data_IF_906950997881
#
_entry.id   IF_906950997881
#
_cell.length_a   1.000
_cell.length_b   1.000
_cell.length_c   1.000
_cell.angle_alpha   90.00
_cell.angle_beta   90.00
_cell.angle_gamma   90.00
#
_symmetry.space_group_name_H-M   'P 1'
#
loop_
_entity.id
_entity.type
_entity.pdbx_description
1 polymer ?
#
# COMPACT_ATOMS: atom_id res chain seq x y z
N UNK A 1 22.41 9.28 -18.81
CA UNK A 1 22.02 8.03 -17.55
C UNK A 1 21.59 6.75 -18.09
N UNK A 2 22.39 6.13 -17.90
CA UNK A 2 22.58 4.73 -18.47
C UNK A 2 21.54 3.92 -17.00
N UNK A 3 20.17 3.87 -17.06
CA UNK A 3 19.61 3.69 -16.43
C UNK A 3 20.24 2.23 -16.11
N UNK A 4 20.28 1.05 -14.84
CA UNK A 4 20.63 0.17 -14.88
C UNK A 4 19.86 -1.08 -14.98
N UNK A 5 19.46 -1.86 -15.67
CA UNK A 5 18.91 -2.68 -15.60
C UNK A 5 18.08 -4.06 -14.44
N UNK A 6 18.96 -3.66 -13.73
CA UNK A 6 18.83 -4.30 -12.38
C UNK A 6 18.06 -3.12 -11.41
N UNK A 7 18.09 -1.92 -11.40
CA UNK A 7 17.49 -1.28 -10.50
C UNK A 7 15.95 -1.28 -11.08
N UNK A 8 15.39 -1.41 -12.63
CA UNK A 8 14.14 -1.46 -12.92
C UNK A 8 14.00 -2.48 -12.49
N UNK A 9 14.17 -3.97 -12.75
CA UNK A 9 13.78 -4.86 -11.75
C UNK A 9 13.02 -5.34 -10.74
N UNK A 10 14.20 -4.43 -9.94
CA UNK A 10 13.93 -4.61 -8.29
C UNK A 10 12.43 -3.57 -8.33
N UNK A 11 12.54 -2.62 -9.01
CA UNK A 11 11.11 -1.67 -8.81
C UNK A 11 9.88 -2.37 -9.24
N UNK A 12 9.97 -3.25 -10.59
CA UNK A 12 9.19 -4.10 -11.00
C UNK A 12 8.73 -5.20 -10.11
N UNK A 13 9.80 -5.75 -9.56
CA UNK A 13 9.67 -7.01 -8.28
C UNK A 13 8.71 -6.25 -7.13
N UNK A 14 9.43 -5.01 -6.64
CA UNK A 14 8.75 -4.86 -5.29
C UNK A 14 7.15 -3.66 -5.71
N UNK A 15 7.04 -3.61 -6.74
CA UNK A 15 5.50 -3.39 -7.26
C UNK A 15 4.75 -4.63 -7.07
N UNK A 16 5.40 -5.74 -7.75
CA UNK A 16 4.64 -6.93 -7.92
C UNK A 16 3.85 -7.54 -6.21
N UNK A 17 4.95 -7.10 -5.69
CA UNK A 17 4.97 -7.32 -3.84
C UNK A 17 3.80 -6.48 -3.31
N UNK A 18 4.04 -5.29 -3.82
CA UNK A 18 2.57 -4.31 -3.25
C UNK A 18 1.51 -4.21 -3.77
N UNK A 19 1.29 -4.95 -4.93
CA UNK A 19 0.07 -5.20 -5.65
C UNK A 19 -0.77 -6.59 -4.84
N UNK A 20 0.57 -7.66 -4.74
CA UNK A 20 0.05 -8.90 -3.77
C UNK A 20 -0.88 -8.64 -2.17
N UNK A 21 0.22 -7.59 -2.04
CA UNK A 21 -0.04 -7.53 -0.61
C UNK A 21 -2.01 -6.43 -0.45
N UNK A 22 -2.03 -5.72 -1.56
CA UNK A 22 -3.67 -4.75 -1.42
C UNK A 22 -4.42 -5.65 -2.44
N UNK A 23 -4.56 -6.88 -2.58
CA UNK A 23 -5.03 -7.87 -2.86
C UNK A 23 -5.29 -8.99 -1.91
N UNK A 24 -4.14 -8.96 -0.86
CA UNK A 24 -4.56 -9.55 0.35
C UNK A 24 -5.51 -8.90 1.43
N UNK A 25 -5.13 -7.43 1.85
CA UNK A 25 -5.63 -6.80 2.24
C UNK A 25 -6.69 -6.82 1.93
N UNK A 26 -7.49 -6.48 0.44
CA UNK A 26 -8.83 -6.42 -0.32
C UNK A 26 -9.55 -7.20 0.08
N UNK A 27 -8.58 -8.94 0.16
CA UNK A 27 -9.87 -9.95 -0.22
C UNK A 27 -10.00 -9.98 2.02
N UNK A 28 -8.82 -10.03 2.92
CA UNK A 28 -8.89 -9.87 4.21
C UNK A 28 -10.30 -8.96 4.55
N UNK A 29 -10.16 -7.73 3.99
CA UNK A 29 -11.83 -6.53 4.26
C UNK A 29 -12.78 -7.26 3.56
N UNK A 30 -13.20 -7.73 2.39
CA UNK A 30 -13.85 -8.52 1.82
C UNK A 30 -15.02 -9.73 2.63
N UNK A 31 -13.37 -10.70 3.21
CA UNK A 31 -13.94 -11.49 3.58
C UNK A 31 -14.52 -11.56 5.12
N UNK A 32 -14.25 -10.31 5.73
CA UNK A 32 -14.82 -9.98 6.71
C UNK A 32 -15.77 -8.85 6.92
N UNK A 33 -15.90 -8.63 5.97
CA UNK A 33 -17.14 -7.89 5.72
C UNK A 33 -18.55 -8.64 5.36
N UNK A 34 -18.54 -9.65 4.44
CA UNK A 34 -19.22 -10.89 4.06
C UNK A 34 -19.75 -11.70 5.75
N UNK A 35 -18.63 -12.46 6.51
CA UNK A 35 -18.92 -12.63 8.02
C UNK A 35 -19.72 -11.89 8.67
N UNK A 36 -19.25 -10.67 8.66
CA UNK A 36 -20.59 -9.36 9.39
C UNK A 36 -21.68 -9.84 8.70
N UNK A 37 -21.76 -9.54 7.60
CA UNK A 37 -23.30 -9.61 6.98
C UNK A 37 -24.30 -11.12 7.66
N UNK A 38 -23.16 -11.91 6.99
CA UNK A 38 -23.60 -13.27 7.39
C UNK A 38 -24.31 -13.72 8.89
N UNK A 39 -23.42 -13.33 9.91
CA UNK A 39 -23.24 -12.93 11.24
C UNK A 39 -24.92 -12.22 11.83
N UNK A 40 -25.26 -10.98 11.06
CA UNK A 40 -26.53 -10.16 11.29
C UNK A 40 -27.79 -11.39 10.74
N UNK A 41 -27.32 -11.79 9.49
CA UNK A 41 -28.66 -12.71 8.43
C UNK A 41 -29.05 -13.59 9.42
N UNK A 42 -27.86 -14.60 9.94
CA UNK A 42 -27.79 -15.76 10.73
C UNK A 42 -28.91 -15.26 12.45
N UNK A 43 -28.72 -14.26 12.33
CA UNK A 43 -28.98 -13.95 14.09
C UNK A 43 -30.35 -12.96 13.53
N UNK A 44 -30.64 -12.66 12.45
CA UNK A 44 -32.30 -12.00 11.87
C UNK A 44 -32.97 -13.60 11.72
N UNK A 45 -32.43 -14.68 10.79
CA UNK A 45 -33.48 -16.06 10.87
C UNK A 45 -33.53 -16.70 11.96
N UNK A 46 -32.25 -16.67 12.85
CA UNK A 46 -32.66 -16.62 14.74
C UNK A 46 -34.43 -16.23 15.29
N UNK A 47 -33.76 -14.97 15.09
CA UNK A 47 -35.51 -14.06 15.88
C UNK A 47 -36.85 -14.42 14.96
N UNK A 48 -36.49 -14.86 13.71
CA UNK A 48 -37.95 -15.18 12.71
C UNK A 48 -38.17 -16.75 13.30
N UNK A 49 -37.09 -17.62 13.18
CA UNK A 49 -37.79 -19.00 13.87
C UNK A 49 -37.81 -18.89 15.63
N UNK A 50 -37.74 -18.02 15.77
CA UNK A 50 -38.29 -17.98 17.62
C UNK A 50 -39.88 -17.61 17.70
N UNK A 51 -40.39 -17.43 16.21
CA UNK A 51 -41.76 -16.60 15.93
C UNK A 51 -42.58 -17.97 15.85
N UNK A 52 -43.76 -17.58 16.73
CA UNK A 52 -45.09 -19.06 16.95
C UNK A 52 -45.53 -19.31 15.69
N UNK A 53 -45.76 -18.31 14.30
CA UNK A 53 -46.05 -18.78 13.34
C UNK A 53 -45.38 -19.17 11.76
N UNK A 54 -43.70 -19.08 12.68
CA UNK A 54 -42.86 -19.36 11.30
C UNK A 54 -42.73 -20.46 10.92
N UNK A 55 -43.44 -20.11 9.20
CA UNK A 55 -42.89 -20.92 8.41
C UNK A 55 -41.94 -21.77 8.20
N UNK A 56 -41.69 -23.48 8.64
CA UNK A 56 -40.50 -23.88 8.69
C UNK A 56 -39.69 -24.28 7.46
N UNK A 57 -40.75 -24.03 6.26
CA UNK A 57 -40.09 -24.70 4.77
C UNK A 57 -39.36 -23.29 4.67
N UNK A 58 -39.61 -22.31 4.96
CA UNK A 58 -39.14 -20.74 4.24
C UNK A 58 -37.97 -20.63 5.24
N UNK A 59 -37.96 -21.05 6.43
CA UNK A 59 -36.60 -21.04 7.82
C UNK A 59 -35.45 -21.97 6.73
N UNK A 60 -36.07 -23.11 6.28
CA UNK A 60 -34.81 -24.09 5.76
C UNK A 60 -34.57 -23.45 4.43
N UNK A 61 -35.11 -23.23 3.62
CA UNK A 61 -34.72 -22.18 2.46
C UNK A 61 -33.62 -21.31 2.42
N UNK A 62 -33.99 -20.41 3.65
CA UNK A 62 -33.09 -19.15 4.41
C UNK A 62 -31.35 -19.59 5.03
N UNK A 63 -31.97 -21.45 5.84
CA UNK A 63 -30.84 -21.35 6.48
C UNK A 63 -29.97 -21.61 5.25
N UNK A 64 -30.16 -22.55 4.15
CA UNK A 64 -29.48 -23.69 3.05
C UNK A 64 -28.75 -22.46 2.53
N UNK A 65 -29.33 -20.54 1.87
CA UNK A 65 -28.65 -19.96 1.20
C UNK A 65 -27.59 -19.41 2.26
N UNK A 66 -27.66 -19.54 3.89
CA UNK A 66 -27.02 -18.90 4.51
C UNK A 66 -25.35 -19.90 4.57
N UNK A 67 -26.16 -21.14 4.80
CA UNK A 67 -24.63 -22.33 4.40
C UNK A 67 -23.80 -22.26 3.39
N UNK A 68 -24.33 -22.05 2.11
CA UNK A 68 -24.03 -22.10 0.64
C UNK A 68 -23.15 -20.79 0.96
N UNK A 69 -23.78 -19.61 1.46
CA UNK A 69 -23.06 -18.01 1.45
C UNK A 69 -21.70 -18.43 2.56
N UNK A 70 -21.93 -19.02 3.59
CA UNK A 70 -20.89 -19.25 4.46
C UNK A 70 -19.93 -20.18 4.27
N UNK A 71 -19.92 -21.40 3.05
CA UNK A 71 -19.19 -22.22 2.47
C UNK A 71 -17.74 -21.02 0.96
N UNK A 72 -18.66 -20.11 0.85
CA UNK A 72 -17.92 -19.35 -0.15
C UNK A 72 -17.02 -18.44 0.84
N UNK A 73 -17.52 -17.97 1.87
CA UNK A 73 -16.37 -17.88 3.19
C UNK A 73 -15.20 -18.51 3.59
N UNK A 74 -15.81 -19.51 3.14
CA UNK A 74 -14.38 -20.83 3.90
C UNK A 74 -13.59 -20.79 2.79
N UNK A 75 -13.74 -21.11 1.69
CA UNK A 75 -12.96 -20.61 0.25
C UNK A 75 -12.36 -19.68 -0.13
N UNK A 76 -13.20 -18.22 0.69
CA UNK A 76 -12.53 -17.19 0.40
C UNK A 76 -11.11 -16.66 1.36
N UNK A 77 -11.77 -17.75 2.65
CA UNK A 77 -10.64 -17.89 3.92
C UNK A 77 -9.46 -18.88 3.71
N UNK A 78 -9.56 -19.67 2.36
CA UNK A 78 -8.48 -20.97 2.03
C UNK A 78 -8.02 -19.93 0.95
N UNK A 79 -8.34 -18.98 -0.16
CA UNK A 79 -7.79 -17.82 -0.71
C UNK A 79 -7.34 -16.99 0.02
N UNK A 80 -7.28 -16.29 1.44
CA UNK A 80 -6.42 -15.68 2.03
C UNK A 80 -5.24 -16.40 2.47
N UNK A 81 -5.42 -17.33 2.94
CA UNK A 81 -4.18 -18.38 3.36
C UNK A 81 -3.09 -18.04 1.85
N UNK A 82 -3.43 -18.47 1.15
CA UNK A 82 -2.73 -19.03 -0.41
C UNK A 82 -2.19 -17.61 -0.50
N UNK A 83 -2.80 -16.44 -0.95
CA UNK A 83 -2.43 -15.00 -1.16
C UNK A 83 -1.40 -15.20 -0.06
N UNK A 84 -1.53 -14.90 1.66
CA UNK A 84 -0.33 -14.97 2.64
C UNK A 84 0.81 -15.83 2.24
N UNK A 85 0.81 -17.08 1.66
CA UNK A 85 1.74 -17.90 1.45
C UNK A 85 2.64 -16.85 -0.15
N UNK A 86 1.90 -16.50 -1.09
CA UNK A 86 2.69 -15.55 -2.38
C UNK A 86 3.36 -14.58 -1.89
N UNK A 87 3.01 -13.81 -0.41
CA UNK A 87 3.93 -13.17 0.13
C UNK A 87 5.10 -13.31 0.22
N UNK A 88 6.16 -12.16 0.06
CA UNK A 88 7.57 -12.18 -0.09
C UNK A 88 7.84 -12.55 2.51
N UNK A 89 7.35 -11.32 2.20
CA UNK A 89 6.85 -11.11 3.63
C UNK A 89 5.09 -11.67 4.26
N UNK A 90 5.06 -13.26 4.51
CA UNK A 90 3.96 -13.62 5.00
C UNK A 90 3.85 -12.81 6.68
N UNK A 91 2.39 -12.67 6.71
CA UNK A 91 1.67 -11.88 7.70
C UNK A 91 1.50 -13.45 8.72
N UNK A 92 1.89 -12.93 10.05
CA UNK A 92 1.17 -13.71 10.84
C UNK A 92 -0.35 -13.98 10.92
N UNK A 93 -0.69 -15.24 10.26
CA UNK A 93 -2.06 -15.14 10.25
C UNK A 93 -2.67 -16.52 11.48
N UNK A 94 -3.29 -15.87 12.41
CA UNK A 94 -4.11 -17.25 13.14
C UNK A 94 -4.67 -17.71 12.39
N UNK A 95 -4.49 -19.30 12.73
CA UNK A 95 -5.51 -20.20 12.06
C UNK A 95 -6.82 -19.90 12.26
N UNK A 96 -8.23 -19.89 10.76
CA UNK A 96 -9.23 -19.42 11.28
C UNK A 96 -9.95 -21.27 11.30
N UNK A 97 -9.24 -22.80 10.71
CA UNK A 97 -9.86 -23.91 10.46
C UNK A 97 -11.41 -24.15 11.77
N UNK A 98 -10.46 -24.17 13.35
CA UNK A 98 -11.25 -24.03 14.34
C UNK A 98 -12.45 -23.61 14.38
N UNK A 99 -12.43 -22.06 13.99
CA UNK A 99 -13.65 -21.16 14.42
C UNK A 99 -14.74 -21.61 13.19
N UNK A 100 -14.02 -22.05 11.66
CA UNK A 100 -15.03 -22.14 11.39
C UNK A 100 -15.75 -23.88 10.67
N UNK A 101 -15.12 -24.60 11.22
CA UNK A 101 -15.75 -25.70 12.17
C UNK A 101 -16.94 -25.92 12.56
N UNK A 102 -16.53 -24.80 13.42
CA UNK A 102 -17.34 -24.82 15.11
C UNK A 102 -18.63 -23.66 14.38
N UNK A 103 -18.44 -23.25 13.43
CA UNK A 103 -19.35 -22.17 12.85
C UNK A 103 -20.61 -23.20 12.02
N UNK A 104 -19.68 -23.90 10.91
CA UNK A 104 -20.52 -24.68 10.31
C UNK A 104 -20.73 -25.93 11.08
N UNK A 105 -20.82 -26.62 12.12
CA UNK A 105 -21.79 -27.61 13.11
C UNK A 105 -22.92 -26.97 13.55
N UNK A 106 -22.77 -25.55 13.62
CA UNK A 106 -24.22 -24.98 14.16
C UNK A 106 -25.22 -24.54 13.16
N UNK A 107 -24.77 -23.94 12.43
CA UNK A 107 -25.27 -24.11 10.89
C UNK A 107 -26.11 -25.11 10.08
N UNK A 108 -24.98 -26.71 10.46
CA UNK A 108 -25.74 -28.03 10.22
C UNK A 108 -26.31 -28.72 11.17
N UNK A 109 -26.00 -28.49 12.53
CA UNK A 109 -27.31 -28.70 13.46
C UNK A 109 -28.93 -27.77 13.55
N UNK A 110 -28.73 -26.38 12.69
CA UNK A 110 -29.65 -25.45 12.68
C UNK A 110 -30.46 -26.03 11.38
N UNK A 111 -30.14 -26.35 10.76
CA UNK A 111 -30.64 -26.95 9.13
C UNK A 111 -31.44 -28.54 10.04
N UNK A 112 -30.74 -29.40 10.44
CA UNK A 112 -31.22 -30.61 11.07
C UNK A 112 -32.40 -30.39 11.91
N UNK A 113 -32.74 -29.35 12.75
CA UNK A 113 -33.60 -28.82 13.62
C UNK A 113 -34.66 -28.12 12.86
N UNK A 114 -34.36 -27.49 11.81
CA UNK A 114 -35.06 -26.95 10.97
C UNK A 114 -36.46 -28.01 10.35
N UNK A 115 -35.77 -29.33 9.89
CA UNK A 115 -36.13 -30.53 8.98
C UNK A 115 -37.15 -31.47 10.13
N UNK A 116 -36.26 -31.02 11.59
CA UNK A 116 -37.33 -32.02 12.22
C UNK A 116 -38.55 -31.14 12.67
N UNK A 117 -38.59 -29.82 12.49
CA UNK A 117 -39.65 -28.91 12.92
C UNK A 117 -39.36 -28.49 14.47
N UNK A 118 -38.07 -28.50 14.71
CA UNK A 118 -37.64 -28.29 15.90
C UNK A 118 -37.15 -26.34 15.93
N UNK A 119 -38.43 -25.61 15.46
CA UNK A 119 -37.67 -24.29 15.07
C UNK A 119 -36.91 -23.51 16.55
N UNK A 120 -37.23 -23.56 17.88
CA UNK A 120 -36.49 -23.30 18.86
C UNK A 120 -35.44 -23.78 18.87
N UNK A 121 -34.59 -24.61 19.07
CA UNK A 121 -33.63 -25.77 18.54
C UNK A 121 -32.97 -25.27 17.47
N UNK A 122 -34.00 -24.77 16.71
CA UNK A 122 -32.74 -24.17 15.06
C UNK A 122 -32.48 -22.38 15.76
N UNK A 123 -33.47 -22.32 16.27
CA UNK A 123 -33.19 -20.54 16.36
C UNK A 123 -31.83 -20.37 17.52
N UNK A 124 -31.67 -21.19 18.71
CA UNK A 124 -30.60 -21.52 19.25
C UNK A 124 -28.95 -21.61 19.03
N UNK A 125 -29.46 -22.68 17.71
CA UNK A 125 -28.24 -23.22 17.31
C UNK A 125 -27.50 -21.85 15.80
N UNK A 126 -28.58 -21.41 15.54
CA UNK A 126 -28.86 -20.07 14.75
C UNK A 126 -27.79 -18.75 15.14
N UNK A 127 -28.39 -18.30 16.51
CA UNK A 127 -27.94 -17.59 17.48
C UNK A 127 -26.51 -17.61 18.02
N UNK A 128 -25.97 -18.90 17.80
CA UNK A 128 -24.63 -19.37 18.43
C UNK A 128 -23.39 -18.99 17.40
N UNK A 129 -24.39 -20.16 15.78
CA UNK A 129 -23.70 -19.50 14.68
C UNK A 129 -23.27 -17.93 14.34
N UNK A 130 -24.07 -17.15 14.93
CA UNK A 130 -23.86 -15.72 14.39
C UNK A 130 -23.05 -14.94 15.54
N UNK A 131 -23.06 -15.73 16.59
CA UNK A 131 -21.92 -14.73 17.38
C UNK A 131 -20.79 -15.78 17.18
N UNK A 132 -20.53 -16.79 16.67
CA UNK A 132 -18.85 -17.16 16.48
C UNK A 132 -18.45 -16.83 15.41
N UNK A 133 -19.51 -16.33 13.83
CA UNK A 133 -19.49 -15.36 12.92
C UNK A 133 -18.70 -13.96 13.35
N UNK A 134 -19.58 -13.61 13.88
CA UNK A 134 -19.50 -12.10 14.59
C UNK A 134 -17.56 -12.03 15.36
N UNK A 135 -17.21 -13.16 16.44
CA UNK A 135 -16.24 -13.60 16.88
C UNK A 135 -15.07 -13.39 15.67
N UNK A 136 -15.40 -14.29 14.73
CA UNK A 136 -14.12 -14.66 13.86
C UNK A 136 -14.03 -13.10 12.87
N UNK A 137 -15.04 -12.70 12.98
CA UNK A 137 -15.25 -11.10 12.06
C UNK A 137 -13.71 -10.17 13.00
N UNK A 138 -14.71 -9.68 14.00
CA UNK A 138 -13.65 -9.36 15.26
C UNK A 138 -11.99 -9.45 14.95
N UNK A 139 -12.24 -10.83 15.11
CA UNK A 139 -10.71 -11.51 15.20
C UNK A 139 -10.17 -11.11 13.65
N UNK A 140 -10.34 -11.27 12.62
CA UNK A 140 -10.13 -10.63 11.34
C UNK A 140 -9.48 -9.56 11.39
N UNK A 141 -10.59 -8.66 12.01
CA UNK A 141 -10.57 -7.05 11.62
C UNK A 141 -9.57 -6.68 12.66
N UNK A 142 -9.19 -7.40 13.96
CA UNK A 142 -8.17 -7.29 14.94
C UNK A 142 -6.87 -7.41 14.10
N UNK A 143 -6.51 -8.46 13.54
CA UNK A 143 -5.42 -9.25 12.66
C UNK A 143 -4.81 -7.81 11.55
N UNK A 144 -5.92 -7.01 10.67
CA UNK A 144 -5.86 -6.13 9.71
C UNK A 144 -5.30 -5.17 10.43
N UNK A 145 -5.98 -4.64 11.85
CA UNK A 145 -5.20 -3.19 12.61
C UNK A 145 -4.08 -3.35 13.06
N UNK A 146 -3.47 -5.07 13.50
CA UNK A 146 -2.13 -5.19 13.65
C UNK A 146 -0.94 -4.93 12.80
N UNK A 147 -1.23 -5.40 11.33
CA UNK A 147 -0.62 -5.26 10.22
C UNK A 147 -0.50 -4.09 9.83
N UNK A 148 -1.49 -2.85 9.86
CA UNK A 148 -1.26 -1.55 9.68
C UNK A 148 -0.85 -0.60 10.61
N UNK A 149 -0.72 -1.56 12.14
CA UNK A 149 0.46 -0.73 13.15
C UNK A 149 1.30 -1.27 12.97
N UNK A 150 2.17 -2.12 12.19
CA UNK A 150 3.11 -2.66 12.23
C UNK A 150 3.87 -2.33 10.78
N UNK A 151 3.07 -1.83 9.77
CA UNK A 151 3.53 -1.30 8.97
C UNK A 151 4.08 0.19 9.21
N UNK A 152 2.70 0.62 9.76
CA UNK A 152 3.05 2.14 10.08
C UNK A 152 4.14 2.17 11.16
N UNK A 153 4.78 1.11 11.95
CA UNK A 153 5.93 0.95 12.85
C UNK A 153 7.35 0.99 12.07
N UNK A 154 7.45 0.41 10.82
CA UNK A 154 8.09 0.34 10.11
C UNK A 154 8.23 1.59 9.32
N UNK A 155 7.60 2.26 8.59
CA UNK A 155 7.24 3.25 8.09
C UNK A 155 8.23 4.79 8.91
N UNK A 156 7.82 4.72 10.09
CA UNK A 156 8.57 5.39 11.24
C UNK A 156 9.56 5.32 11.60
N UNK A 157 10.24 3.96 11.37
CA UNK A 157 11.33 4.26 11.83
C UNK A 157 12.40 4.22 10.07
N UNK A 158 11.87 3.91 9.33
CA UNK A 158 12.38 4.44 8.17
C UNK A 158 12.52 5.73 7.68
N UNK A 159 11.50 6.48 8.35
CA UNK A 159 11.71 8.08 8.19
C UNK A 159 12.72 8.86 9.16
N UNK A 160 12.70 8.07 10.47
CA UNK A 160 13.63 8.29 11.36
C UNK A 160 14.92 8.21 10.58
N UNK A 161 15.55 7.17 10.00
CA UNK A 161 16.78 6.79 9.29
C UNK A 161 17.61 8.10 8.23
N UNK A 162 15.98 8.43 7.91
CA UNK A 162 16.30 8.56 6.34
C UNK A 162 16.10 10.59 6.96
N UNK A 163 15.72 11.13 8.19
CA UNK A 163 15.90 12.27 8.70
C UNK A 163 17.06 11.98 9.39
N UNK A 164 17.60 11.44 9.78
CA UNK A 164 18.82 11.23 10.37
C UNK A 164 19.83 11.60 9.29
N UNK A 165 20.10 11.03 8.64
CA UNK A 165 21.06 11.07 7.31
C UNK A 165 20.91 11.92 6.67
N UNK A 166 19.93 12.65 6.43
CA UNK A 166 19.01 13.45 5.74
C UNK A 166 19.60 15.19 6.40
N UNK A 167 19.46 15.00 7.53
CA UNK A 167 20.29 16.08 8.67
C UNK A 167 21.89 15.89 8.48
N UNK A 168 22.80 15.25 8.41
CA UNK A 168 24.00 14.79 8.77
C UNK A 168 24.56 15.33 7.10
N UNK A 169 23.96 14.80 5.95
CA UNK A 169 24.01 15.44 4.80
C UNK A 169 24.56 16.86 5.06
N UNK A 170 23.04 17.59 5.08
CA UNK A 170 22.24 18.57 5.44
C UNK A 170 23.70 19.69 6.57
N UNK A 171 23.92 18.82 7.19
CA UNK A 171 25.32 19.89 8.41
C UNK A 171 26.65 19.73 7.26
N UNK A 172 26.85 18.63 6.72
CA UNK A 172 28.44 18.33 6.20
C UNK A 172 28.20 19.59 4.89
N UNK A 173 26.90 19.41 4.33
CA UNK A 173 27.07 20.56 3.29
C UNK A 173 27.16 22.30 3.81
N UNK A 174 26.66 22.69 4.98
CA UNK A 174 26.66 23.61 5.47
C UNK A 174 27.85 23.79 5.66
N UNK A 175 28.79 22.66 6.60
CA UNK A 175 30.00 23.61 6.68
C UNK A 175 31.16 23.52 5.53
N UNK A 176 31.01 22.56 4.59
CA UNK A 176 31.59 22.83 3.42
C UNK A 176 31.50 23.92 2.62
N UNK A 177 30.13 24.53 2.67
CA UNK A 177 29.91 25.98 1.92
C UNK A 177 29.85 27.02 3.02
N UNK A 178 31.09 26.90 4.24
CA UNK A 178 31.78 28.13 5.29
C UNK A 178 32.91 27.88 4.91
N UNK A 179 33.63 26.39 4.75
CA UNK A 179 35.15 26.36 3.87
C UNK A 179 35.22 27.11 2.78
N UNK A 180 34.36 27.06 2.10
CA UNK A 180 34.70 27.63 0.77
C UNK A 180 34.04 29.37 0.66
N UNK A 181 34.35 29.92 1.55
CA UNK A 181 33.75 31.03 1.57
C UNK A 181 35.64 31.77 2.01
N UNK A 182 36.19 31.03 3.14
CA UNK A 182 37.63 31.27 3.44
C UNK A 182 38.91 31.09 2.39
N UNK A 183 38.28 30.25 1.39
CA UNK A 183 39.87 29.60 0.78
C UNK A 183 39.68 30.56 -0.41
N UNK A 184 40.40 31.06 -1.11
CA UNK A 184 40.78 30.81 -2.84
C UNK A 184 40.87 29.89 -3.68
N UNK A 185 40.21 30.14 -4.69
CA UNK A 185 40.64 29.64 -5.96
C UNK A 185 42.17 28.55 -6.13
N UNK A 186 43.19 29.47 -5.80
CA UNK A 186 44.44 29.01 -6.17
C UNK A 186 45.01 28.31 -4.59
N UNK A 187 44.03 28.21 -3.69
CA UNK A 187 44.17 27.09 -2.30
C UNK A 187 44.44 25.69 -2.92
N UNK A 188 45.66 24.91 -2.28
CA UNK A 188 45.86 23.41 -2.75
C UNK A 188 44.63 22.68 -2.03
N UNK A 189 44.20 23.38 -0.60
CA UNK A 189 42.36 23.02 -0.25
C UNK A 189 41.20 22.98 -0.54
N UNK A 190 41.54 23.85 -1.96
CA UNK A 190 40.23 24.11 -2.61
C UNK A 190 40.15 22.26 -3.64
N UNK A 191 41.10 21.64 -3.73
CA UNK A 191 41.03 20.48 -4.30
C UNK A 191 40.53 19.70 -3.60
N UNK A 192 40.84 19.54 -1.81
CA UNK A 192 40.22 18.72 -0.97
C UNK A 192 38.24 19.29 -0.61
N UNK A 193 38.31 20.08 -0.95
CA UNK A 193 36.76 20.47 -0.69
C UNK A 193 35.96 20.00 -1.76
N UNK A 194 36.49 20.24 -2.80
CA UNK A 194 35.57 19.97 -4.11
C UNK A 194 35.51 18.57 -4.10
N UNK A 195 36.69 17.48 -3.71
CA UNK A 195 36.03 15.98 -2.72
C UNK A 195 35.64 16.01 -2.09
N UNK A 196 35.25 16.66 -0.95
CA UNK A 196 33.94 16.36 -0.23
C UNK A 196 32.86 17.06 -0.60
N UNK A 197 32.74 17.40 -1.80
CA UNK A 197 31.57 17.96 -1.85
C UNK A 197 30.69 16.73 -2.80
N UNK A 198 31.77 16.52 -3.31
CA UNK A 198 31.63 15.04 -4.66
C UNK A 198 31.25 13.77 -3.56
N UNK A 199 31.57 13.64 -2.26
CA UNK A 199 31.42 12.68 -0.86
C UNK A 199 29.88 12.60 -0.64
N UNK A 200 29.76 14.32 -0.51
CA UNK A 200 28.39 14.24 -0.09
C UNK A 200 27.18 14.54 -1.04
N UNK A 201 27.45 14.15 -2.29
CA UNK A 201 26.67 13.82 -3.34
C UNK A 201 26.52 12.52 -3.49
N UNK A 202 27.34 11.33 -3.03
CA UNK A 202 27.65 10.09 -3.33
C UNK A 202 26.88 9.53 -1.62
N UNK A 203 26.25 10.48 -0.81
CA UNK A 203 26.28 10.35 0.81
C UNK A 203 24.26 10.64 0.12
N UNK A 204 24.54 11.54 -0.04
CA UNK A 204 22.94 12.06 -1.20
C UNK A 204 22.09 11.12 -1.67
N UNK A 205 22.60 10.51 -2.95
CA UNK A 205 22.49 9.05 -3.70
C UNK A 205 21.77 8.14 -2.37
N UNK A 206 22.28 7.40 -1.36
CA UNK A 206 21.97 7.04 -0.29
C UNK A 206 20.54 7.04 0.25
N UNK A 207 20.31 8.63 0.55
CA UNK A 207 19.05 9.40 1.39
C UNK A 207 18.07 8.81 0.24
N UNK A 208 18.39 9.40 -1.01
CA UNK A 208 17.95 9.48 -2.66
C UNK A 208 16.87 7.86 -2.64
N UNK A 209 17.72 6.72 -2.22
CA UNK A 209 17.57 5.29 -2.63
C UNK A 209 16.41 5.00 -1.59
N UNK A 210 16.66 5.64 -0.23
CA UNK A 210 15.70 4.98 0.75
C UNK A 210 14.33 6.19 1.06
N UNK A 211 14.65 7.38 0.25
CA UNK A 211 13.40 7.89 -0.05
C UNK A 211 12.63 7.63 -1.27
N UNK A 212 12.83 7.18 -2.12
CA UNK A 212 12.53 6.60 -3.28
C UNK A 212 11.52 5.52 -3.12
N UNK A 213 12.52 4.46 -1.92
CA UNK A 213 11.66 3.32 -1.32
C UNK A 213 10.47 3.68 -0.68
N UNK A 214 10.75 4.69 0.60
CA UNK A 214 9.61 4.88 1.32
C UNK A 214 8.90 5.68 -0.04
N UNK A 215 8.86 6.68 -0.61
CA UNK A 215 7.76 7.64 -1.52
C UNK A 215 6.66 5.88 -2.47
N UNK A 216 7.19 4.68 -2.90
CA UNK A 216 6.65 4.04 -2.83
C UNK A 216 5.83 3.19 -2.08
N UNK A 217 5.84 3.52 -0.98
CA UNK A 217 5.23 3.18 0.01
C UNK A 217 4.15 4.11 0.62
N UNK A 218 4.37 5.10 0.74
CA UNK A 218 3.80 6.42 1.09
C UNK A 218 3.33 7.18 -0.28
N UNK A 219 2.68 6.96 -0.82
CA UNK A 219 2.29 7.02 -2.30
C UNK A 219 2.33 9.06 -2.41
N UNK A 220 1.81 9.33 -1.44
CA UNK A 220 1.25 10.85 -0.64
C UNK A 220 2.05 11.82 -1.10
N UNK A 221 3.71 11.44 -0.40
CA UNK A 221 4.90 12.38 -0.54
C UNK A 221 5.42 12.20 -1.60
N UNK A 222 5.36 11.04 -2.40
CA UNK A 222 6.26 10.80 -3.75
C UNK A 222 6.62 11.75 -4.74
N UNK A 223 5.43 12.39 -5.06
CA UNK A 223 5.50 14.17 -5.90
C UNK A 223 6.41 15.22 -5.32
N UNK A 224 6.41 15.06 -4.13
CA UNK A 224 7.26 16.62 -3.00
C UNK A 224 9.16 15.69 -3.09
N UNK A 225 8.90 14.41 -2.55
CA UNK A 225 10.24 13.62 -3.07
C UNK A 225 10.86 13.58 -3.87
N UNK A 226 10.11 13.37 -4.96
CA UNK A 226 10.98 13.08 -6.03
C UNK A 226 11.40 14.36 -6.43
N UNK A 227 10.48 15.32 -6.54
CA UNK A 227 10.83 17.01 -7.09
C UNK A 227 12.24 17.01 -6.13
N UNK A 228 12.29 17.35 -4.84
CA UNK A 228 13.32 18.13 -3.87
C UNK A 228 14.79 17.39 -4.00
N UNK A 229 14.45 15.60 -4.18
CA UNK A 229 15.76 15.00 -4.92
C UNK A 229 15.94 15.39 -6.12
N UNK A 230 15.24 15.40 -7.39
CA UNK A 230 15.74 15.92 -8.35
C UNK A 230 16.68 17.52 -8.02
N UNK A 231 16.04 18.32 -7.32
CA UNK A 231 16.72 19.92 -7.01
C UNK A 231 17.93 19.13 -6.12
N UNK A 232 18.26 18.62 -5.51
CA UNK A 232 19.62 17.97 -4.54
C UNK A 232 20.31 17.98 -5.83
N UNK A 233 20.14 16.65 -6.75
CA UNK A 233 21.11 16.36 -7.28
C UNK A 233 21.42 17.02 -8.68
N UNK A 234 20.88 18.01 -9.03
CA UNK A 234 21.06 19.03 -10.06
C UNK A 234 21.42 19.97 -9.30
N UNK A 235 21.80 20.62 -8.59
CA UNK A 235 22.58 21.59 -7.32
C UNK A 235 23.70 21.25 -6.80
N UNK A 236 23.51 19.99 -6.56
CA UNK A 236 24.80 19.45 -6.34
C UNK A 236 26.09 19.21 -7.24
N UNK A 237 25.36 18.26 -8.45
CA UNK A 237 26.20 18.50 -10.06
C UNK A 237 26.73 19.61 -10.24
N UNK A 238 26.12 21.10 -10.45
CA UNK A 238 26.21 22.29 -10.70
C UNK A 238 27.38 22.53 -9.60
N UNK A 239 26.88 22.53 -8.71
CA UNK A 239 28.38 23.42 -7.80
C UNK A 239 29.63 22.20 -7.56
N UNK A 240 29.86 21.12 -8.44
CA UNK A 240 30.80 20.32 -8.61
C UNK A 240 31.65 21.01 -10.37
N UNK A 241 30.16 21.25 -11.37
CA UNK A 241 31.03 21.87 -12.44
C UNK A 241 31.17 23.29 -11.96
N UNK A 242 30.61 24.04 -11.05
CA UNK A 242 31.36 25.13 -10.67
C UNK A 242 32.79 25.20 -10.23
N UNK A 243 32.70 24.51 -9.06
CA UNK A 243 33.95 24.33 -8.33
C UNK A 243 35.18 23.56 -9.52
N UNK A 244 34.83 22.82 -10.43
CA UNK A 244 36.21 22.30 -11.17
C UNK A 244 36.45 23.53 -12.33
N UNK A 245 35.70 24.31 -12.42
CA UNK A 245 36.12 25.68 -13.23
C UNK A 245 36.70 26.76 -12.00
N UNK A 246 36.94 26.30 -10.92
CA UNK A 246 37.13 27.37 -9.80
C UNK A 246 35.99 28.66 -9.79
N UNK A 247 34.75 28.12 -10.21
CA UNK A 247 33.77 29.16 -9.70
C UNK A 247 33.07 29.43 -8.10
N UNK A 248 34.09 29.69 -7.65
CA UNK A 248 33.55 29.68 -6.18
C UNK A 248 31.62 29.93 -5.61
N UNK A 249 32.27 31.47 -6.51
CA UNK A 249 30.40 32.66 -6.54
C UNK A 249 29.28 31.44 -6.45
N UNK A 250 29.55 30.89 -7.80
CA UNK A 250 28.58 29.82 -8.95
C UNK A 250 28.16 28.75 -8.24
N UNK A 251 29.51 28.05 -7.41
CA UNK A 251 29.44 26.54 -6.93
C UNK A 251 28.38 26.89 -5.64
N UNK A 252 28.54 28.12 -4.33
CA UNK A 252 28.19 28.34 -3.54
C UNK A 252 26.49 28.52 -3.58
N UNK A 253 26.25 29.25 -5.07
CA UNK A 253 25.12 29.73 -5.03
C UNK A 253 24.28 27.97 -4.79
N UNK A 254 24.59 27.24 -5.95
CA UNK A 254 24.51 25.80 -6.03
C UNK A 254 23.92 24.99 -5.07
N UNK A 255 25.37 25.42 -3.94
CA UNK A 255 25.53 24.81 -2.52
C UNK A 255 24.28 25.27 -1.33
N UNK A 256 23.66 26.26 -1.69
CA UNK A 256 22.23 27.11 -1.38
C UNK A 256 21.14 26.64 -1.72
N UNK A 257 20.91 26.17 -2.80
CA UNK A 257 19.83 25.58 -3.34
C UNK A 257 19.85 24.27 -3.27
N UNK A 258 21.10 23.48 -3.00
CA UNK A 258 20.63 22.35 -2.14
C UNK A 258 20.39 22.21 -0.94
N UNK A 259 20.74 23.00 0.45
CA UNK A 259 20.46 22.96 1.30
C UNK A 259 18.93 23.29 1.51
N UNK A 260 18.23 24.23 0.54
CA UNK A 260 17.01 24.90 0.73
C UNK A 260 15.95 23.40 0.82
N UNK A 261 16.59 22.20 -0.48
CA UNK A 261 15.77 21.37 -0.68
C UNK A 261 16.03 20.06 0.07
N UNK A 262 17.16 20.10 0.55
CA UNK A 262 17.88 19.19 2.00
C UNK A 262 16.66 19.76 2.79
N UNK A 263 16.59 21.00 3.40
CA UNK A 263 15.50 21.68 4.86
C UNK A 263 13.75 21.16 4.04
N UNK A 264 13.65 21.50 2.84
CA UNK A 264 12.35 21.09 2.66
C UNK A 264 12.00 19.53 2.85
N UNK A 265 12.62 18.72 1.92
CA UNK A 265 12.54 17.55 2.71
C UNK A 265 12.93 16.51 3.97
N UNK A 266 13.78 17.76 5.05
CA UNK A 266 13.51 17.71 6.17
C UNK A 266 12.28 17.77 7.10
N UNK A 267 11.71 19.27 6.85
CA UNK A 267 10.70 19.43 7.22
C UNK A 267 9.27 18.18 7.06
N UNK A 268 8.77 18.20 5.51
CA UNK A 268 8.07 16.58 5.06
C UNK A 268 8.03 15.84 5.59
N UNK A 269 9.27 15.15 5.87
CA UNK A 269 9.07 13.62 6.55
C UNK A 269 8.78 13.96 8.17
N UNK A 270 9.35 15.25 8.77
CA UNK A 270 8.98 15.36 10.08
C UNK A 270 7.72 15.66 10.55
N UNK A 271 7.49 16.45 9.58
CA UNK A 271 5.23 16.68 9.94
C UNK A 271 4.52 14.98 9.49
N UNK A 272 4.85 14.36 8.41
CA UNK A 272 4.70 13.04 7.73
C UNK A 272 5.04 12.10 9.16
N UNK A 273 5.69 12.20 9.63
CA UNK A 273 6.21 11.17 10.90
C UNK A 273 5.60 11.49 12.25
N UNK A 274 5.30 13.18 12.42
CA UNK A 274 4.03 13.74 13.81
C UNK A 274 2.87 13.40 12.78
N UNK A 275 2.30 13.81 11.98
CA UNK A 275 1.01 13.17 11.81
C UNK A 275 0.64 11.09 11.71
N UNK A 276 1.86 10.68 11.43
CA UNK A 276 1.76 8.95 12.03
C UNK A 276 1.90 8.75 13.38
N UNK A 277 2.28 9.67 13.72
CA UNK A 277 2.59 9.40 15.40
C UNK A 277 1.06 9.35 16.02
N UNK A 278 0.37 10.88 15.87
CA UNK A 278 -0.55 10.96 15.86
C UNK A 278 -1.96 10.43 15.71
N UNK A 279 -1.54 9.52 14.46
CA UNK A 279 -2.90 8.55 14.13
C UNK A 279 -3.00 6.92 14.93
N UNK A 280 -1.26 6.70 14.91
CA UNK A 280 -0.84 5.74 15.76
C UNK A 280 -1.23 5.75 17.31
N UNK A 281 -1.64 7.34 18.30
CA UNK A 281 -2.07 7.36 19.51
C UNK A 281 -3.39 7.61 19.71
N UNK A 282 -4.15 8.29 18.49
CA UNK A 282 -5.28 7.80 18.77
C UNK A 282 -5.86 6.23 18.51
N UNK A 283 -5.33 5.53 17.72
CA UNK A 283 -5.85 4.15 17.80
C UNK A 283 -5.53 3.41 19.14
N UNK A 284 -4.37 3.62 19.31
CA UNK A 284 -3.98 3.12 21.13
C UNK A 284 -5.04 3.84 22.11
N UNK A 285 -5.59 4.52 21.94
CA UNK A 285 -6.48 4.84 22.90
C UNK A 285 -7.78 4.43 22.78
N UNK A 286 -8.05 3.67 21.92
CA UNK A 286 -9.19 2.81 21.99
C UNK A 286 -10.16 1.47 22.61
N UNK A 287 -8.97 1.09 23.04
CA UNK A 287 -8.82 -0.16 23.67
C UNK A 287 -9.50 -0.62 25.40
N UNK A 288 -9.84 0.62 25.07
CA UNK A 288 -10.71 0.68 26.90
C UNK A 288 -12.19 0.40 26.57
N UNK A 289 -13.14 -0.20 27.56
CA UNK A 289 -14.72 -0.60 27.88
C UNK A 289 -15.67 0.82 27.62
N UNK A 290 -15.32 1.32 27.65
CA UNK A 290 -15.75 3.28 27.81
C UNK A 290 -15.57 4.04 26.61
N UNK A 291 -15.39 3.30 24.97
CA UNK A 291 -15.43 4.05 23.75
C UNK A 291 -16.88 4.49 23.11
N UNK A 292 -18.06 4.66 24.04
CA UNK A 292 -18.82 5.06 23.53
C UNK A 292 -19.15 6.47 23.76
N UNK A 293 -18.95 6.77 22.30
CA UNK A 293 -19.59 8.34 21.59
C UNK A 293 -19.01 8.47 19.81
N UNK A 294 -17.97 8.09 19.62
CA UNK A 294 -16.72 8.34 18.12
C UNK A 294 -17.01 7.72 17.65
N UNK A 295 -18.03 8.08 15.67
CA UNK A 295 -18.16 7.19 15.00
C UNK A 295 -16.97 6.66 14.59
N UNK A 296 -16.73 5.16 15.06
CA UNK A 296 -16.06 4.37 14.25
C UNK A 296 -15.76 4.50 12.93
N UNK A 297 -14.81 4.74 12.34
CA UNK A 297 -14.51 5.18 10.87
C UNK A 297 -15.02 3.86 10.15
N UNK A 298 -15.95 4.21 9.69
CA UNK A 298 -16.14 3.13 8.24
C UNK A 298 -15.48 2.49 7.87
N UNK A 299 -15.39 1.24 7.97
CA UNK A 299 -14.24 0.36 6.73
C UNK A 299 -15.18 0.21 5.68
N UNK A 300 -14.23 1.50 5.02
CA UNK A 300 -14.95 1.69 3.77
C UNK A 300 -14.17 1.39 2.87
N UNK A 301 -14.81 0.30 2.02
CA UNK A 301 -14.33 -0.65 0.65
C UNK A 301 -13.52 0.62 -0.51
N UNK A 302 -13.22 1.60 0.48
CA UNK A 302 -12.55 2.40 -0.89
C UNK A 302 -11.16 2.70 -0.34
N UNK A 303 -10.76 2.41 0.28
CA UNK A 303 -9.20 2.54 0.92
C UNK A 303 -8.33 1.71 0.23
N UNK A 304 -8.59 0.69 0.03
CA UNK A 304 -7.23 -0.38 -0.78
C UNK A 304 -7.56 0.24 -2.14
N UNK A 305 -9.05 0.00 -2.92
CA UNK A 305 -9.22 0.65 -3.73
C UNK A 305 -8.79 2.05 -4.29
N UNK A 306 -8.80 3.03 -3.53
CA UNK A 306 -8.19 4.41 -3.92
C UNK A 306 -6.47 4.23 -4.10
N UNK A 307 -5.94 3.06 -3.00
CA UNK A 307 -4.27 3.10 -3.20
C UNK A 307 -3.96 2.28 -4.81
N UNK A 308 -4.95 1.43 -4.93
CA UNK A 308 -4.63 0.48 -6.18
C UNK A 308 -4.54 1.83 -7.21
N UNK A 309 -6.11 2.47 -7.20
CA UNK A 309 -5.83 3.35 -8.43
C UNK A 309 -4.93 4.44 -8.82
N UNK A 310 -3.96 4.98 -6.95
CA UNK A 310 -3.05 6.28 -7.49
C UNK A 310 -2.04 5.10 -7.80
N UNK A 311 -1.65 4.13 -7.39
CA UNK A 311 -0.72 2.96 -8.27
C UNK A 311 -1.13 2.90 -9.99
N UNK A 312 -2.15 3.30 -10.43
CA UNK A 312 -1.95 2.60 -12.03
C UNK A 312 -1.67 4.05 -12.34
N UNK A 313 -2.25 4.79 -12.07
CA UNK A 313 -1.82 6.45 -12.66
C UNK A 313 -0.48 6.91 -11.93
N UNK A 314 0.52 6.14 -11.13
CA UNK A 314 1.78 6.39 -11.22
C UNK A 314 2.41 5.44 -12.22
N UNK A 315 2.14 4.04 -12.20
CA UNK A 315 2.40 3.38 -13.28
C UNK A 315 2.46 4.08 -14.51
N UNK A 316 0.83 4.76 -14.72
CA UNK A 316 1.17 5.90 -16.13
C UNK A 316 1.60 6.58 -16.64
N UNK A 317 2.09 7.69 -14.99
CA UNK A 317 2.96 8.59 -14.89
C UNK A 317 4.62 8.21 -15.74
N UNK A 318 4.74 6.94 -15.02
CA UNK A 318 6.49 6.60 -14.94
C UNK A 318 6.77 5.50 -16.76
N UNK A 319 5.34 5.80 -17.32
CA UNK A 319 5.68 4.94 -18.82
C UNK A 319 5.45 6.18 -19.56
N UNK A 320 4.69 7.34 -19.57
CA UNK A 320 4.63 7.91 -20.01
C UNK A 320 6.18 9.14 -19.69
N UNK A 321 6.73 8.98 -18.97
CA UNK A 321 8.07 9.66 -18.83
C UNK A 321 8.86 9.08 -19.84
N UNK A 322 9.01 7.32 -19.57
CA UNK A 322 10.16 6.66 -20.43
C UNK A 322 9.79 6.96 -22.14
N UNK A 323 8.51 7.44 -22.07
CA UNK A 323 7.86 7.44 -23.84
C UNK A 323 8.74 8.69 -24.15
N UNK A 324 8.22 9.90 -23.35
CA UNK A 324 8.90 11.03 -23.89
C UNK A 324 10.61 11.09 -23.68
N UNK A 325 11.09 10.47 -22.81
CA UNK A 325 12.32 10.03 -23.17
C UNK A 325 12.76 9.80 -24.28
N UNK A 326 12.07 8.65 -24.40
CA UNK A 326 12.29 8.18 -25.98
C UNK A 326 12.13 8.79 -27.11
N UNK A 327 11.33 10.05 -27.30
CA UNK A 327 10.59 11.32 -28.32
C UNK A 327 11.90 11.87 -28.58
N UNK A 328 12.65 12.16 -27.52
CA UNK A 328 14.11 13.16 -27.37
C UNK A 328 14.95 12.28 -27.38
N UNK A 329 15.18 10.78 -28.20
CA UNK A 329 16.47 10.02 -28.11
C UNK A 329 16.45 9.34 -29.45
N UNK A 330 15.94 10.19 -30.44
CA UNK A 330 16.38 9.46 -31.84
C UNK A 330 17.60 9.71 -31.98
N UNK A 331 18.46 9.19 -31.75
CA UNK A 331 19.61 8.68 -32.98
C UNK A 331 20.43 7.86 -32.09
N UNK A 332 20.94 6.66 -32.51
CA UNK A 332 22.06 5.94 -32.39
C UNK A 332 22.10 4.54 -31.08
N UNK A 333 21.95 3.37 -32.16
CA UNK A 333 22.30 1.87 -32.09
C UNK A 333 23.02 1.62 -30.59
N UNK A 334 21.45 0.92 -29.89
CA UNK A 334 21.96 -0.31 -28.96
C UNK A 334 20.18 -0.70 -28.65
N UNK A 335 19.64 -1.54 -29.04
CA UNK A 335 18.08 -1.09 -28.77
C UNK A 335 17.42 -2.69 -28.40
N UNK A 336 17.92 -3.57 -28.20
CA UNK A 336 17.52 -4.93 -27.39
C UNK A 336 17.07 -4.98 -26.06
N UNK A 337 17.58 -4.03 -25.21
CA UNK A 337 17.78 -4.18 -23.79
C UNK A 337 16.52 -3.41 -23.44
N UNK A 338 16.49 -2.52 -24.06
CA UNK A 338 15.63 -1.08 -24.25
C UNK A 338 13.89 -1.72 -24.30
N UNK A 339 13.93 -2.90 -25.39
CA UNK A 339 12.53 -3.37 -26.03
C UNK A 339 12.48 -4.32 -25.10
N UNK A 340 13.38 -5.03 -24.62
CA UNK A 340 12.95 -6.14 -23.17
C UNK A 340 12.65 -5.97 -22.06
N UNK A 341 12.93 -4.51 -21.75
CA UNK A 341 12.02 -3.36 -20.62
C UNK A 341 10.92 -3.40 -21.03
N UNK A 342 10.63 -2.67 -21.87
CA UNK A 342 9.12 -2.45 -22.56
C UNK A 342 8.21 -3.14 -22.49
N UNK A 343 9.00 -4.52 -23.10
CA UNK A 343 7.66 -5.47 -23.12
C UNK A 343 7.56 -6.54 -21.55
N UNK A 344 8.60 -6.39 -20.75
CA UNK A 344 8.21 -6.74 -19.55
C UNK A 344 7.11 -5.91 -19.23
N UNK A 345 7.55 -4.71 -18.97
CA UNK A 345 6.46 -3.79 -18.24
C UNK A 345 5.26 -3.48 -18.64
N UNK A 346 5.30 -3.87 -20.14
CA UNK A 346 3.65 -4.10 -20.55
C UNK A 346 3.14 -5.47 -20.69
N UNK A 347 4.20 -6.79 -20.26
CA UNK A 347 3.44 -7.97 -19.95
C UNK A 347 3.16 -7.57 -18.21
N UNK A 348 3.54 -6.76 -17.60
CA UNK A 348 3.21 -7.16 -16.15
C UNK A 348 2.06 -5.89 -16.22
N UNK A 349 1.93 -5.16 -17.00
CA UNK A 349 0.52 -4.17 -17.28
C UNK A 349 -0.43 -4.83 -17.79
N UNK A 350 -0.21 -5.79 -18.56
CA UNK A 350 -1.18 -6.55 -18.65
C UNK A 350 -1.53 -7.55 -17.97
N UNK A 351 -0.89 -8.19 -16.86
CA UNK A 351 -0.76 -9.10 -15.45
C UNK A 351 -1.98 -8.07 -14.58
N UNK A 352 -1.62 -7.12 -14.47
CA UNK A 352 -1.97 -5.59 -13.54
C UNK A 352 -3.53 -5.70 -13.91
N UNK A 353 -3.69 -5.53 -14.94
CA UNK A 353 -4.97 -5.38 -16.17
C UNK A 353 -5.96 -6.42 -16.06
N UNK A 354 -5.56 -7.85 -15.80
CA UNK A 354 -6.11 -9.75 -16.25
C UNK A 354 -6.04 -9.54 -14.37
N UNK A 355 -5.18 -9.06 -13.82
CA UNK A 355 -5.80 -9.26 -11.75
C UNK A 355 -6.77 -8.17 -11.69
N UNK A 356 -6.35 -6.82 -12.22
CA UNK A 356 -7.85 -6.20 -11.85
C UNK A 356 -9.01 -6.39 -12.42
N UNK A 357 -8.96 -7.07 -13.61
CA UNK A 357 -10.15 -7.72 -14.22
C UNK A 357 -10.89 -8.90 -13.28
N UNK A 358 -9.98 -9.68 -13.04
CA UNK A 358 -10.05 -10.80 -11.91
C UNK A 358 -10.58 -10.47 -10.71
N UNK A 359 -10.64 -9.11 -10.23
CA UNK A 359 -10.92 -8.92 -9.05
C UNK A 359 -12.28 -7.88 -9.62
N UNK A 360 -12.44 -7.39 -10.57
CA UNK A 360 -13.90 -7.08 -10.92
C UNK A 360 -14.66 -7.71 -11.34
N UNK A 361 -14.69 -8.96 -11.69
CA UNK A 361 -15.15 -10.30 -12.15
C UNK A 361 -15.47 -10.92 -10.88
N UNK A 362 -14.74 -10.92 -9.67
CA UNK A 362 -14.32 -11.57 -8.50
C UNK A 362 -15.51 -10.88 -7.66
N UNK A 363 -15.83 -9.40 -7.84
CA UNK A 363 -16.56 -8.43 -7.16
C UNK A 363 -17.70 -8.15 -7.81
N UNK A 364 -18.05 -8.61 -8.85
CA UNK A 364 -18.93 -7.95 -9.63
C UNK A 364 -20.14 -9.96 -10.39
N UNK A 365 -19.68 -10.49 -9.39
CA UNK A 365 -20.63 -12.30 -9.68
C UNK A 365 -22.34 -11.76 -8.97
N UNK A 366 -22.64 -10.78 -8.57
CA UNK A 366 -23.80 -10.76 -8.42
C UNK A 366 -24.60 -9.75 -9.10
N UNK A 367 -24.08 -9.10 -9.85
CA UNK A 367 -24.44 -7.98 -11.07
C UNK A 367 -24.90 -6.88 -10.30
N UNK A 368 -24.53 -6.50 -9.03
CA UNK A 368 -24.97 -5.41 -7.92
C UNK A 368 -23.79 -4.31 -7.61
N UNK A 369 -22.48 -4.58 -7.59
CA UNK A 369 -21.35 -3.91 -7.54
C UNK A 369 -21.49 -3.08 -8.21
N UNK A 370 -21.62 -2.08 -7.89
CA UNK A 370 -20.93 -0.50 -8.47
C UNK A 370 -19.74 0.01 -8.48
N UNK A 371 -19.44 -0.24 -10.03
CA UNK A 371 -18.59 -0.22 -11.15
C UNK A 371 -17.83 0.74 -11.30
N UNK A 372 -18.22 1.59 -10.43
CA UNK A 372 -17.36 3.23 -10.56
C UNK A 372 -15.96 3.24 -10.53
N UNK A 373 -14.91 2.92 -9.65
CA UNK A 373 -13.81 2.70 -9.32
C UNK A 373 -13.14 1.95 -10.66
N UNK A 374 -13.50 0.73 -10.70
CA UNK A 374 -12.52 -0.71 -11.18
C UNK A 374 -12.16 -0.20 -12.63
N UNK A 375 -14.12 0.51 -13.31
CA UNK A 375 -14.00 0.30 -14.69
C UNK A 375 -13.19 1.97 -15.09
N UNK A 376 -12.96 2.96 -14.12
CA UNK A 376 -12.13 4.26 -14.12
C UNK A 376 -10.43 3.92 -14.17
N UNK A 377 -10.51 2.75 -13.23
CA UNK A 377 -8.93 2.33 -13.32
C UNK A 377 -8.76 1.63 -14.60
N UNK A 378 -9.62 0.55 -15.51
CA UNK A 378 -9.22 0.35 -16.74
C UNK A 378 -9.26 0.95 -17.75
N UNK A 379 -9.82 2.43 -17.99
CA UNK A 379 -9.93 3.11 -18.91
C UNK A 379 -8.75 4.14 -18.75
N UNK A 380 -7.95 4.09 -17.39
CA UNK A 380 -6.92 4.50 -17.75
C UNK A 380 -6.07 3.91 -17.75
N UNK A 381 -6.14 2.72 -17.65
CA UNK A 381 -5.06 2.16 -18.46
C UNK A 381 -5.41 2.23 -20.03
N UNK A 382 -6.33 1.98 -20.70
CA UNK A 382 -6.67 2.20 -21.98
C UNK A 382 -6.50 3.12 -22.77
N UNK A 383 -6.24 4.58 -21.95
CA UNK A 383 -5.67 5.81 -22.32
C UNK A 383 -3.79 6.13 -22.36
N UNK A 384 -3.35 4.95 -22.41
CA UNK A 384 -2.04 5.10 -21.55
C UNK A 384 -1.49 4.35 -23.12
N UNK A 385 -2.31 3.11 -23.68
CA UNK A 385 -2.13 2.18 -24.66
C UNK A 385 -2.38 3.41 -25.93
N UNK A 386 -3.32 4.12 -26.14
CA UNK A 386 -3.46 5.01 -27.66
C UNK A 386 -3.06 5.86 -27.64
N UNK A 387 -2.10 7.11 -26.37
CA UNK A 387 -1.62 7.79 -26.86
C UNK A 387 -0.13 7.42 -26.90
#
# INVERSE_FOLDING_TARGET
MKFNDKEVQKELDRMQELFKQLQFEQKLEETTDKLEKLSEQQDKLSKESEQKDANSEELKKKQEELNKEFDEVKKDLDELEKKNEELEDKKDLDKTDEEQKDIEQEMEQSQQSLESKQNKKAAQNQKKAAQKMKKLSEKLKQMQASMEQEAAGEDLQAIRQILENLVYVSVEQEKLMNDFRTVNGYNPQYVEFAQRQRKLKDDAKIIEDSLLALSKRVMQIQSFVNKEIGEINFNMDKSLEAFSDRNTGKGRSHQQFTMTSLNNLALMLSESMEQMQQSMKENQNCNGPDCKGKPKPKPGKGKSMSKMREMQEQLNKQLQGMKNGMKQGQQGKENNTMSQEMARMAAQQEMLRRQLQKLNEENNKDGKGSLGDLQKIQDMMDKTEED
#
